data_IF_242509401776
#
_entry.id   IF_242509401776
#
_cell.length_a   1.000
_cell.length_b   1.000
_cell.length_c   1.000
_cell.angle_alpha   90.00
_cell.angle_beta   90.00
_cell.angle_gamma   90.00
#
_symmetry.space_group_name_H-M   'P 1'
#
loop_
_entity.id
_entity.type
_entity.pdbx_description
1 polymer ?
#
# COMPACT_ATOMS: atom_id res chain seq x y z
N UNK A 1 -3.48 -2.68 43.34
CA UNK A 1 -3.41 -3.52 42.15
C UNK A 1 -4.17 -2.57 41.40
N UNK A 2 -3.37 -1.83 40.79
CA UNK A 2 -3.82 -0.60 39.78
C UNK A 2 -3.66 -1.23 37.99
N UNK A 3 -4.85 -1.60 37.44
CA UNK A 3 -4.97 -2.20 35.85
C UNK A 3 -5.02 -1.11 35.13
N UNK A 4 -3.68 -0.83 34.35
CA UNK A 4 -3.11 0.55 33.44
C UNK A 4 -3.93 0.20 32.66
N UNK A 5 -5.14 1.20 32.63
CA UNK A 5 -6.07 1.27 31.55
C UNK A 5 -5.34 2.00 30.68
N UNK A 6 -4.55 1.22 29.12
CA UNK A 6 -3.81 1.44 27.94
C UNK A 6 -5.05 2.36 26.96
N UNK A 7 -5.39 3.28 27.18
CA UNK A 7 -6.02 3.97 26.35
C UNK A 7 -6.11 3.92 24.70
N UNK A 8 -6.90 3.48 24.12
CA UNK A 8 -6.70 2.79 22.84
C UNK A 8 -6.62 4.20 21.51
N UNK A 9 -6.96 5.68 22.14
CA UNK A 9 -6.84 6.59 21.61
C UNK A 9 -5.40 7.30 20.91
N UNK A 10 -4.11 6.29 21.56
CA UNK A 10 -3.41 7.02 21.44
C UNK A 10 -2.76 6.11 20.21
N UNK A 11 -2.74 4.82 20.12
CA UNK A 11 -2.21 4.29 18.33
C UNK A 11 -2.53 4.43 17.53
N UNK A 12 -4.17 5.12 17.19
CA UNK A 12 -4.75 5.97 15.81
C UNK A 12 -4.24 6.73 15.74
N UNK A 13 -3.57 7.68 16.29
CA UNK A 13 -3.40 9.20 16.08
C UNK A 13 -2.02 8.73 15.72
N UNK A 14 -0.71 7.68 15.93
CA UNK A 14 0.45 7.97 16.03
C UNK A 14 0.52 6.97 14.30
N UNK A 15 -0.50 6.23 13.79
CA UNK A 15 -0.60 5.62 12.97
C UNK A 15 -1.23 6.54 11.87
N UNK A 16 -1.88 7.44 12.08
CA UNK A 16 -2.07 8.46 11.06
C UNK A 16 -0.75 9.31 11.04
N UNK A 17 -0.29 9.81 11.88
CA UNK A 17 1.16 10.88 11.57
C UNK A 17 2.25 10.03 10.78
N UNK A 18 2.28 8.71 10.74
CA UNK A 18 3.23 7.43 10.15
C UNK A 18 2.59 7.72 8.92
N UNK A 19 1.50 7.73 8.56
CA UNK A 19 1.15 7.24 7.05
C UNK A 19 1.13 9.07 6.37
N UNK A 20 0.94 10.07 7.05
CA UNK A 20 1.52 11.57 7.14
C UNK A 20 2.81 11.50 6.43
N UNK A 21 3.70 11.28 7.56
CA UNK A 21 5.28 11.13 7.30
C UNK A 21 5.71 9.90 6.14
N UNK A 22 5.35 9.10 6.10
CA UNK A 22 5.71 8.63 4.59
C UNK A 22 4.44 9.02 3.45
N UNK A 23 4.11 9.15 3.68
CA UNK A 23 3.40 10.12 2.05
C UNK A 23 3.81 11.34 1.94
N UNK A 24 4.25 12.25 2.96
CA UNK A 24 4.11 13.88 2.67
C UNK A 24 5.71 13.79 3.21
N UNK A 25 6.67 13.06 3.47
CA UNK A 25 7.78 13.67 3.79
C UNK A 25 8.50 12.57 2.57
N UNK A 26 7.99 11.32 3.14
CA UNK A 26 9.58 10.61 2.14
C UNK A 26 9.38 10.74 0.43
N UNK A 27 8.04 10.79 -0.11
CA UNK A 27 7.51 10.88 -1.84
C UNK A 27 8.53 11.97 -1.88
N UNK A 28 8.36 13.62 -1.19
CA UNK A 28 9.03 14.43 -1.96
C UNK A 28 10.79 14.21 -1.49
N UNK A 29 11.10 13.98 -0.71
CA UNK A 29 12.20 13.67 -0.16
C UNK A 29 12.60 12.56 -1.07
N UNK A 30 12.20 11.22 -1.73
CA UNK A 30 12.94 10.56 -2.66
C UNK A 30 12.79 11.10 -4.21
N UNK A 31 11.67 12.32 -4.57
CA UNK A 31 11.50 12.96 -5.68
C UNK A 31 12.36 13.85 -5.91
N UNK A 32 13.07 14.47 -5.05
CA UNK A 32 13.94 15.21 -4.55
C UNK A 32 15.76 15.14 -4.77
N UNK A 33 15.69 13.85 -4.02
CA UNK A 33 16.84 13.13 -4.42
C UNK A 33 17.09 12.28 -5.70
N UNK A 34 15.91 12.15 -6.40
CA UNK A 34 15.48 11.49 -8.12
C UNK A 34 15.87 12.47 -8.50
N UNK A 35 15.64 14.01 -8.37
CA UNK A 35 15.83 15.20 -9.04
C UNK A 35 17.37 15.27 -9.12
N UNK A 36 17.85 15.27 -7.88
CA UNK A 36 19.08 16.20 -7.65
C UNK A 36 20.26 14.84 -8.40
N UNK A 37 19.55 13.67 -8.23
CA UNK A 37 20.53 12.46 -9.21
C UNK A 37 20.46 12.45 -10.40
N UNK A 38 18.91 12.92 -11.03
CA UNK A 38 18.93 13.31 -12.36
C UNK A 38 19.98 14.39 -13.07
N UNK A 39 20.00 15.34 -12.04
CA UNK A 39 20.68 17.08 -12.15
C UNK A 39 21.94 16.91 -12.45
N UNK A 40 22.52 16.28 -11.52
CA UNK A 40 23.95 15.68 -11.04
C UNK A 40 24.55 14.60 -12.32
N UNK A 41 24.19 13.63 -12.38
CA UNK A 41 24.20 12.55 -12.72
C UNK A 41 24.10 13.20 -15.11
N UNK A 42 23.64 13.99 -15.39
CA UNK A 42 23.33 14.23 -16.84
C UNK A 42 23.91 15.17 -17.13
N UNK A 43 25.06 15.29 -16.63
CA UNK A 43 26.07 15.60 -17.29
C UNK A 43 27.38 15.24 -18.32
N UNK A 44 27.52 14.15 -18.13
CA UNK A 44 28.86 13.02 -18.09
C UNK A 44 28.59 11.45 -18.26
N UNK A 45 27.77 11.09 -18.09
CA UNK A 45 27.57 9.21 -17.79
C UNK A 45 26.29 8.69 -18.85
N UNK A 46 26.71 7.85 -19.57
CA UNK A 46 25.29 7.24 -20.22
C UNK A 46 24.26 7.27 -19.90
N UNK A 47 22.87 6.64 -20.73
CA UNK A 47 21.62 6.77 -19.87
C UNK A 47 21.71 5.36 -19.08
N UNK A 48 22.54 4.43 -19.25
CA UNK A 48 22.68 3.12 -18.55
C UNK A 48 23.93 2.99 -17.90
N UNK A 49 25.16 3.99 -17.73
CA UNK A 49 25.96 3.69 -17.54
C UNK A 49 25.88 5.10 -16.05
N UNK A 50 25.79 4.91 -14.83
CA UNK A 50 25.95 5.86 -13.66
C UNK A 50 26.77 4.70 -12.51
N UNK A 51 28.14 5.13 -12.64
CA UNK A 51 28.58 4.91 -11.38
C UNK A 51 27.92 5.44 -9.71
N UNK A 52 27.60 4.60 -8.98
CA UNK A 52 27.05 5.25 -8.03
C UNK A 52 27.97 5.41 -7.29
N UNK A 53 27.90 7.04 -6.56
CA UNK A 53 28.90 7.38 -5.10
C UNK A 53 28.49 6.05 -3.74
N UNK A 54 29.71 5.98 -3.39
CA UNK A 54 29.50 4.93 -2.44
C UNK A 54 28.44 4.89 -1.43
N UNK A 55 28.22 6.19 -1.19
CA UNK A 55 26.91 6.60 -0.22
C UNK A 55 25.60 5.71 -0.41
N UNK A 56 25.65 6.04 -1.76
CA UNK A 56 24.28 6.01 -2.52
C UNK A 56 24.40 4.55 -2.56
N UNK A 57 25.48 3.38 -3.00
CA UNK A 57 25.33 1.95 -2.96
C UNK A 57 25.28 1.23 -2.03
N UNK A 58 25.91 2.24 -0.63
CA UNK A 58 25.94 1.66 0.66
C UNK A 58 23.93 1.60 0.99
N UNK A 59 23.63 3.27 0.77
CA UNK A 59 22.01 3.00 0.91
C UNK A 59 21.27 2.37 -0.08
N UNK A 60 21.29 2.10 -1.36
CA UNK A 60 20.27 1.10 -2.20
C UNK A 60 20.50 0.10 -1.70
N UNK A 61 21.94 -0.54 -1.32
CA UNK A 61 21.80 -2.40 -0.83
C UNK A 61 21.13 -2.17 1.03
N UNK A 62 21.21 -1.23 1.70
CA UNK A 62 20.41 -1.47 2.94
C UNK A 62 19.28 -1.53 2.61
N UNK A 63 18.48 -0.26 1.80
CA UNK A 63 16.79 -0.26 1.52
C UNK A 63 16.78 -1.66 0.08
N UNK A 64 17.51 -2.03 -0.41
CA UNK A 64 16.86 -3.10 -1.23
C UNK A 64 16.80 -4.53 -0.41
N UNK A 65 17.76 -4.62 0.95
CA UNK A 65 17.72 -5.56 1.95
C UNK A 65 16.29 -5.36 2.91
N UNK A 66 16.31 -3.98 3.15
CA UNK A 66 15.15 -3.76 4.11
C UNK A 66 13.85 -4.06 3.22
N UNK A 67 13.58 -3.61 2.09
CA UNK A 67 12.20 -3.68 0.98
C UNK A 67 12.40 -5.62 1.06
N UNK A 68 12.91 -6.27 0.63
CA UNK A 68 13.03 -7.69 0.81
C UNK A 68 12.52 -8.12 2.25
N UNK A 69 13.25 -8.25 3.07
CA UNK A 69 12.56 -8.13 4.45
C UNK A 69 11.64 -8.25 5.16
N UNK A 70 10.88 -7.04 4.65
CA UNK A 70 9.70 -6.38 4.68
C UNK A 70 9.03 -7.41 4.03
N UNK A 71 8.97 -7.44 2.59
CA UNK A 71 8.04 -8.33 1.68
C UNK A 71 8.09 -9.91 1.88
N UNK A 72 9.52 -10.42 2.47
CA UNK A 72 8.86 -11.65 3.10
C UNK A 72 8.30 -11.98 4.36
N UNK A 73 7.95 -10.80 5.20
CA UNK A 73 7.94 -10.91 6.61
C UNK A 73 6.02 -10.66 6.64
N UNK A 74 5.86 -9.68 5.19
CA UNK A 74 4.60 -9.65 4.91
C UNK A 74 3.55 -10.68 4.46
N UNK A 75 4.33 -11.50 3.30
CA UNK A 75 3.83 -12.65 2.74
C UNK A 75 4.01 -13.59 3.97
N UNK A 76 4.65 -13.81 4.68
CA UNK A 76 4.81 -15.27 6.15
C UNK A 76 3.43 -15.00 6.93
N UNK A 77 3.58 -13.24 7.34
CA UNK A 77 2.36 -13.53 8.12
C UNK A 77 1.07 -13.03 7.77
N UNK A 78 0.76 -13.26 5.76
CA UNK A 78 -0.69 -13.30 5.25
C UNK A 78 -0.65 -14.74 4.82
N UNK A 79 0.22 -15.47 4.72
CA UNK A 79 0.02 -17.00 4.81
C UNK A 79 -0.12 -17.53 6.26
N UNK A 80 0.15 -17.43 6.93
CA UNK A 80 0.15 -17.56 8.33
C UNK A 80 -1.24 -17.45 9.18
N UNK A 81 -1.34 -16.03 9.18
CA UNK A 81 -3.26 -15.80 9.36
C UNK A 81 -3.90 -16.55 8.76
N UNK A 82 -3.80 -16.94 7.64
CA UNK A 82 -4.57 -17.71 6.90
C UNK A 82 -5.28 -16.63 5.73
N UNK A 83 -5.10 -15.83 5.85
CA UNK A 83 -5.73 -14.24 5.14
C UNK A 83 -5.34 -15.05 3.53
N UNK A 84 -4.64 -15.06 3.34
CA UNK A 84 -4.41 -15.94 1.67
C UNK A 84 -5.71 -17.01 1.40
N UNK A 85 -5.93 -18.34 2.35
CA UNK A 85 -6.72 -19.09 2.40
C UNK A 85 -8.63 -17.91 2.54
N UNK A 86 -8.74 -17.38 3.58
CA UNK A 86 -9.92 -16.69 3.12
C UNK A 86 -10.10 -15.85 1.70
N UNK A 87 -9.50 -15.35 1.70
CA UNK A 87 -9.25 -14.65 0.24
C UNK A 87 -9.89 -15.51 -1.31
N UNK A 88 -9.23 -16.33 -1.43
CA UNK A 88 -9.33 -17.72 -2.29
C UNK A 88 -10.68 -18.40 -1.91
N UNK A 89 -11.22 -18.61 -1.14
CA UNK A 89 -12.83 -19.06 -0.84
C UNK A 89 -13.87 -18.06 -0.61
N UNK A 90 -13.72 -16.64 -0.71
CA UNK A 90 -14.99 -15.81 -0.62
C UNK A 90 -15.80 -16.11 -1.88
N UNK A 91 -16.98 -15.87 -1.42
CA UNK A 91 -17.94 -16.16 -2.34
C UNK A 91 -18.01 -15.06 -3.38
N UNK A 92 -17.14 -14.19 -3.62
CA UNK A 92 -17.20 -12.99 -4.44
C UNK A 92 -16.53 -13.30 -5.76
N UNK A 93 -15.70 -14.48 -5.61
CA UNK A 93 -14.64 -15.45 -6.88
C UNK A 93 -15.74 -16.05 -7.53
N UNK A 94 -17.17 -16.42 -7.01
CA UNK A 94 -18.08 -16.92 -7.76
C UNK A 94 -18.74 -15.91 -8.90
N UNK A 95 -18.81 -14.58 -8.63
CA UNK A 95 -19.67 -13.98 -9.35
C UNK A 95 -18.61 -13.32 -10.77
N UNK A 96 -19.18 -12.83 -11.54
CA UNK A 96 -19.14 -11.87 -12.78
C UNK A 96 -17.67 -11.31 -12.21
N UNK A 97 -17.05 -10.63 -13.02
CA UNK A 97 -16.19 -9.52 -13.09
C UNK A 97 -17.51 -7.52 -13.08
N UNK A 98 -17.74 -7.99 -13.69
CA UNK A 98 -19.08 -7.02 -13.85
C UNK A 98 -19.62 -6.66 -12.47
N UNK A 99 -20.17 -7.84 -12.12
CA UNK A 99 -20.88 -7.73 -10.91
C UNK A 99 -20.50 -7.53 -9.75
N UNK A 100 -18.83 -7.84 -9.57
CA UNK A 100 -17.67 -7.30 -8.83
C UNK A 100 -17.89 -6.13 -8.24
N UNK A 101 -17.56 -5.29 -9.64
CA UNK A 101 -17.57 -3.84 -10.21
C UNK A 101 -18.68 -2.79 -9.39
N UNK A 102 -19.69 -3.70 -9.71
CA UNK A 102 -20.60 -2.92 -9.07
C UNK A 102 -21.07 -2.99 -7.76
N UNK A 103 -20.78 -4.33 -7.46
CA UNK A 103 -20.78 -4.39 -6.22
C UNK A 103 -20.03 -2.82 -4.91
N UNK A 104 -18.29 -3.41 -5.66
CA UNK A 104 -17.95 -2.20 -4.90
C UNK A 104 -17.49 -1.05 -5.50
N UNK A 105 -18.49 -0.49 -6.37
CA UNK A 105 -18.74 0.75 -7.20
C UNK A 105 -20.18 1.40 -5.20
N UNK A 106 -21.17 0.55 -5.81
CA UNK A 106 -22.09 0.98 -4.60
C UNK A 106 -21.64 0.76 -2.98
N UNK A 107 -21.00 0.21 -2.59
CA UNK A 107 -20.20 -0.17 -1.48
C UNK A 107 -19.09 1.35 -0.92
N UNK A 108 -18.42 2.10 -2.47
CA UNK A 108 -17.73 3.34 -2.93
C UNK A 108 -18.29 4.50 -2.45
N UNK A 109 -20.03 4.45 -2.77
CA UNK A 109 -20.85 5.07 -2.73
C UNK A 109 -21.78 5.49 -1.42
N UNK A 110 -21.67 4.23 -0.74
CA UNK A 110 -22.65 4.69 0.14
C UNK A 110 -24.36 3.98 -0.24
N UNK A 111 -24.64 3.94 -1.56
CA UNK A 111 -25.23 3.54 -1.65
C UNK A 111 -25.97 2.14 -1.95
N UNK A 112 -26.48 1.48 -0.88
CA UNK A 112 -26.87 0.27 -1.56
C UNK A 112 -28.00 0.11 -2.67
N UNK A 113 -28.55 -0.79 -3.50
CA UNK A 113 -29.41 -1.08 -4.85
C UNK A 113 -30.29 -2.12 -4.17
N UNK A 114 -31.82 -1.48 -4.10
CA UNK A 114 -32.77 -2.22 -3.16
C UNK A 114 -32.70 -3.70 -3.85
N UNK A 115 -32.48 -3.74 -4.31
CA UNK A 115 -32.45 -5.47 -5.64
C UNK A 115 -31.23 -5.95 -4.73
N UNK A 116 -29.99 -5.50 -4.63
CA UNK A 116 -28.60 -6.08 -4.25
C UNK A 116 -28.62 -6.92 -2.81
N UNK A 117 -27.86 -7.95 -2.75
CA UNK A 117 -27.98 -9.22 -1.73
C UNK A 117 -26.78 -7.81 -0.71
N UNK A 118 -27.48 -8.06 0.57
CA UNK A 118 -26.49 -7.14 1.26
C UNK A 118 -25.26 -7.94 1.90
N UNK A 119 -25.66 -9.60 1.46
CA UNK A 119 -24.55 -10.39 2.14
C UNK A 119 -23.40 -10.04 1.30
N UNK A 120 -23.34 -9.94 0.13
CA UNK A 120 -22.79 -9.69 -1.02
C UNK A 120 -22.01 -8.05 -0.72
N UNK A 121 -22.39 -6.98 -0.33
CA UNK A 121 -22.43 -5.83 0.00
C UNK A 121 -21.28 -5.43 1.29
N UNK A 122 -21.72 -6.55 2.09
CA UNK A 122 -20.95 -6.25 3.47
C UNK A 122 -19.80 -7.43 3.20
N UNK A 123 -19.60 -8.44 2.42
CA UNK A 123 -18.38 -9.34 2.18
C UNK A 123 -17.36 -8.48 1.50
N UNK A 124 -18.20 -7.11 0.52
CA UNK A 124 -16.54 -6.58 -0.37
C UNK A 124 -16.66 -5.33 0.71
N UNK A 125 -17.12 -5.33 1.31
CA UNK A 125 -16.84 -3.88 2.57
C UNK A 125 -15.79 -4.43 3.56
N UNK A 126 -15.80 -5.61 4.00
CA UNK A 126 -14.76 -6.24 4.84
C UNK A 126 -13.77 -6.95 3.97
N UNK A 127 -13.86 -7.08 2.93
CA UNK A 127 -12.36 -7.54 1.48
C UNK A 127 -11.93 -5.68 1.15
N UNK A 128 -12.64 -4.73 1.75
CA UNK A 128 -11.62 -3.28 1.41
C UNK A 128 -10.80 -2.79 2.76
N UNK A 129 -11.33 -3.43 3.60
CA UNK A 129 -10.79 -3.36 5.18
C UNK A 129 -9.63 -4.53 5.34
N UNK A 130 -10.12 -5.34 4.96
CA UNK A 130 -9.01 -6.30 5.20
C UNK A 130 -7.69 -6.04 4.20
N UNK A 131 -8.16 -5.56 2.69
CA UNK A 131 -6.65 -5.11 1.95
C UNK A 131 -5.66 -4.14 2.54
N UNK A 132 -6.25 -3.66 4.02
CA UNK A 132 -5.26 -2.51 4.00
C UNK A 132 -3.77 -3.51 4.62
N UNK A 133 -3.37 -4.56 4.64
CA UNK A 133 -2.54 -5.62 4.96
C UNK A 133 -1.21 -5.16 3.55
N UNK A 134 -2.27 -5.09 2.70
CA UNK A 134 -1.60 -5.18 1.47
C UNK A 134 -0.55 -3.78 1.03
N UNK A 135 -0.73 -2.49 2.10
CA UNK A 135 0.04 -1.46 1.86
C UNK A 135 1.50 -1.67 3.11
N UNK A 136 1.68 -3.05 3.69
CA UNK A 136 3.31 -3.06 4.09
C UNK A 136 3.64 -4.09 3.00
N UNK A 137 3.31 -4.48 2.09
CA UNK A 137 3.33 -5.86 0.55
C UNK A 137 3.80 -4.52 -0.34
N UNK A 138 3.29 -3.36 -0.70
CA UNK A 138 3.48 -1.91 -1.35
C UNK A 138 4.95 -1.39 -0.85
N UNK A 139 4.76 -1.13 0.57
CA UNK A 139 6.20 -0.49 1.50
C UNK A 139 7.27 -1.16 1.49
N UNK A 140 7.33 -2.54 0.90
CA UNK A 140 8.58 -3.19 0.92
C UNK A 140 8.91 -3.14 -0.55
N UNK A 141 7.67 -3.14 -1.65
CA UNK A 141 8.19 -2.78 -2.66
C UNK A 141 8.87 -1.26 -3.34
N UNK A 142 8.06 -0.56 -2.67
CA UNK A 142 8.71 0.75 -3.06
C UNK A 142 10.33 0.98 -2.65
N UNK A 143 10.20 0.46 -1.49
CA UNK A 143 11.33 0.11 -0.46
C UNK A 143 12.53 0.07 -1.50
N UNK A 144 12.45 -1.23 -2.43
CA UNK A 144 13.46 -2.30 -3.09
C UNK A 144 13.86 -1.34 -4.60
N UNK A 145 12.31 -1.31 -5.08
CA UNK A 145 12.61 0.02 -5.81
C UNK A 145 13.31 1.18 -6.28
N UNK A 146 13.50 1.82 -4.86
CA UNK A 146 13.92 3.15 -4.48
C UNK A 146 15.57 2.52 -4.34
N UNK A 147 15.59 1.41 -3.53
CA UNK A 147 17.19 0.35 -3.66
C UNK A 147 17.53 0.39 -4.61
N UNK A 148 16.93 -0.17 -5.38
CA UNK A 148 17.59 -0.49 -6.92
C UNK A 148 17.72 0.80 -7.81
N UNK A 149 16.79 1.98 -7.87
CA UNK A 149 17.32 3.21 -8.37
C UNK A 149 18.83 3.62 -8.14
N UNK A 150 18.86 3.58 -6.17
CA UNK A 150 20.14 4.15 -6.19
C UNK A 150 21.62 2.95 -6.05
N UNK A 151 21.67 1.77 -6.74
CA UNK A 151 22.12 1.02 -6.94
C UNK A 151 22.54 0.96 -8.55
N UNK A 152 21.32 1.74 -9.37
CA UNK A 152 21.73 1.53 -10.88
C UNK A 152 22.44 3.02 -11.10
N UNK A 153 22.22 4.05 -10.15
CA UNK A 153 22.76 5.59 -10.45
C UNK A 153 22.52 5.95 -12.03
N UNK A 154 21.43 5.67 -12.66
CA UNK A 154 21.22 6.36 -14.32
C UNK A 154 20.53 6.76 -14.44
N UNK A 155 19.67 7.55 -15.41
CA UNK A 155 18.71 8.00 -15.54
C UNK A 155 17.51 7.12 -15.85
N UNK A 156 17.93 6.28 -16.53
CA UNK A 156 17.06 5.28 -17.11
C UNK A 156 16.35 4.41 -15.55
N UNK A 157 17.51 4.04 -14.85
CA UNK A 157 17.11 3.54 -13.39
C UNK A 157 16.52 4.36 -11.91
N UNK A 158 16.52 6.01 -12.51
CA UNK A 158 16.12 6.97 -11.66
C UNK A 158 14.82 7.13 -12.55
N UNK A 159 14.29 6.80 -13.73
CA UNK A 159 13.07 7.14 -13.98
C UNK A 159 11.81 5.96 -14.05
N UNK A 160 12.23 4.74 -13.74
CA UNK A 160 11.71 4.00 -13.74
C UNK A 160 11.44 3.59 -12.31
N UNK A 161 12.45 4.13 -11.58
CA UNK A 161 12.42 3.80 -9.93
C UNK A 161 10.89 4.91 -9.86
N UNK A 162 11.17 6.47 -10.10
CA UNK A 162 10.59 7.13 -9.81
C UNK A 162 8.78 6.96 -10.23
N UNK A 163 8.83 6.39 -11.95
CA UNK A 163 7.74 5.75 -12.16
C UNK A 163 6.89 4.78 -10.95
N UNK A 164 7.77 3.62 -10.33
CA UNK A 164 7.22 2.74 -10.10
C UNK A 164 6.44 3.02 -8.79
N UNK A 165 7.24 4.09 -7.99
CA UNK A 165 7.19 4.98 -6.68
C UNK A 165 5.60 5.39 -6.85
N UNK A 166 5.34 6.56 -8.07
CA UNK A 166 4.34 7.14 -8.01
C UNK A 166 3.34 5.87 -7.97
N UNK A 167 3.24 4.93 -9.15
CA UNK A 167 2.50 3.67 -8.89
C UNK A 167 2.28 3.18 -7.58
N UNK A 168 3.25 2.98 -6.72
CA UNK A 168 3.12 2.49 -5.32
C UNK A 168 2.21 3.41 -4.86
N UNK A 169 3.00 4.38 -4.78
CA UNK A 169 1.93 5.72 -3.86
C UNK A 169 0.28 5.63 -4.19
N UNK A 170 -0.32 5.59 -5.46
CA UNK A 170 -1.31 5.75 -6.03
C UNK A 170 -1.79 4.21 -5.33
N UNK A 171 -1.09 3.69 -5.52
CA UNK A 171 -1.60 1.95 -4.96
C UNK A 171 -2.32 2.25 -3.55
N UNK A 172 -1.50 2.67 -2.93
CA UNK A 172 -1.28 2.64 -1.20
C UNK A 172 -2.39 3.57 -0.70
N UNK A 173 -2.77 4.61 -1.49
CA UNK A 173 -3.56 5.89 -1.30
C UNK A 173 -5.33 5.22 -1.92
N UNK A 174 -5.04 4.63 -3.11
CA UNK A 174 -6.13 3.82 -3.32
C UNK A 174 -6.58 2.55 -2.43
N UNK A 175 -5.80 2.07 -2.08
CA UNK A 175 -6.13 0.66 -0.72
C UNK A 175 -6.64 1.40 0.44
N UNK A 176 -6.26 2.39 0.74
CA UNK A 176 -6.50 2.93 2.37
C UNK A 176 -7.48 3.64 2.40
N UNK A 177 -7.89 4.68 0.89
CA UNK A 177 -9.14 5.07 0.64
C UNK A 177 -10.81 3.83 0.27
N UNK A 178 -10.06 3.13 0.21
CA UNK A 178 -10.98 1.80 -0.23
C UNK A 178 -11.71 1.46 0.73
N UNK A 179 -10.42 1.00 2.09
CA UNK A 179 -10.59 0.56 3.09
C UNK A 179 -11.44 1.69 4.41
N UNK A 180 -10.92 2.68 4.07
CA UNK A 180 -11.84 3.98 5.01
C UNK A 180 -13.44 3.73 4.51
N UNK A 181 -13.64 3.83 2.94
CA UNK A 181 -15.18 3.57 2.53
C UNK A 181 -15.78 2.39 2.96
N UNK A 182 -15.40 1.16 3.13
CA UNK A 182 -15.34 0.12 3.31
C UNK A 182 -16.31 0.42 5.00
N UNK A 183 -15.08 0.66 6.02
CA UNK A 183 -15.45 0.59 7.43
C UNK A 183 -16.42 1.97 7.31
N UNK A 184 -16.63 2.59 6.76
CA UNK A 184 -17.62 3.75 6.76
C UNK A 184 -19.07 3.27 6.14
N UNK A 185 -19.31 2.51 5.20
CA UNK A 185 -19.96 1.68 4.88
C UNK A 185 -20.92 0.62 5.82
N UNK A 186 -19.67 0.27 6.39
CA UNK A 186 -20.21 -0.82 7.24
C UNK A 186 -20.84 -0.23 8.75
N UNK A 187 -20.40 0.84 9.00
CA UNK A 187 -20.75 1.67 9.88
C UNK A 187 -22.10 2.87 9.72
N UNK A 188 -22.57 2.84 8.63
CA UNK A 188 -23.51 3.46 8.61
C UNK A 188 -24.62 2.79 8.10
N UNK A 189 -24.43 1.59 7.45
CA UNK A 189 -25.09 0.04 7.50
C UNK A 189 -25.14 -0.51 8.37
N UNK A 190 -25.85 -0.86 9.38
CA UNK A 190 -25.56 -1.92 10.45
C UNK A 190 -26.37 -2.89 10.19
N UNK A 191 -27.37 -2.86 9.72
CA UNK A 191 -28.44 -3.37 10.10
C UNK A 191 -28.12 -5.09 8.71
N UNK A 192 -27.61 -4.48 7.85
CA UNK A 192 -26.70 -5.23 6.97
C UNK A 192 -26.07 -6.44 7.59
N UNK A 193 -25.58 -6.31 8.76
CA UNK A 193 -24.22 -7.00 9.27
C UNK A 193 -25.18 -7.64 10.37
N UNK A 194 -25.91 -7.70 10.84
CA UNK A 194 -26.70 -8.31 11.63
C UNK A 194 -27.87 -9.96 11.27
N UNK A 195 -27.86 -10.01 9.82
CA UNK A 195 -28.32 -11.01 9.45
C UNK A 195 -27.17 -11.78 9.03
#
# INVERSE_FOLDING_TARGET
MDATATDPDRAGLKQRRLRLIFGFVLLPAVVGALAVGVAMGGQNTGIFDGDPPRWASNLGRVLLILGVIVEVAAVVWVVRTGRYRASRQSPLLALNWSRRRRLARQVRRGTPEADEDAAFLVETARQFVEQRWFVVLVAGLAMTSVGQAFLGFAPFFAMIGGLLLVIWAVLTVSVLRNARRGEAFLRDHPDLSGQ
#
